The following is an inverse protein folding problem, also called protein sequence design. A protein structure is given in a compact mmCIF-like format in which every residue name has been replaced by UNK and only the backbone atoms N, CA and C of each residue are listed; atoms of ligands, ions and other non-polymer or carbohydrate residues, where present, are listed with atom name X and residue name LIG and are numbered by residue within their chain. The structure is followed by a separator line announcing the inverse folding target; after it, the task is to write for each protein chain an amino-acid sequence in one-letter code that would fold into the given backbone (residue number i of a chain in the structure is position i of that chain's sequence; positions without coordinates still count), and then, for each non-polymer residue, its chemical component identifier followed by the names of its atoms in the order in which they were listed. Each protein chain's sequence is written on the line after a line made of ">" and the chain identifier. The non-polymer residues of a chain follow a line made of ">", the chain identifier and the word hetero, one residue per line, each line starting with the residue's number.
data_IF_324086737036
#
_entry.id   IF_324086737036
#
_cell.length_a   1.000
_cell.length_b   1.000
_cell.length_c   1.000
_cell.angle_alpha   90.00
_cell.angle_beta   90.00
_cell.angle_gamma   90.00
#
_symmetry.space_group_name_H-M   'P 1'
#
loop_
_entity.id
_entity.type
_entity.pdbx_description
1 polymer ?
#
# COMPACT_ATOMS: atom_id res chain seq x y z
N UNK A 1 -10.87 -3.82 9.18
CA UNK A 1 -9.28 -3.36 9.00
C UNK A 1 -9.72 -2.60 7.52
N UNK A 2 -8.82 -1.36 7.46
CA UNK A 2 -9.22 0.23 6.66
C UNK A 2 -7.90 0.06 6.31
N UNK A 3 -6.89 -0.01 5.01
CA UNK A 3 -6.15 0.62 3.97
C UNK A 3 -6.68 2.10 4.56
N UNK A 4 -5.50 2.44 4.43
CA UNK A 4 -5.70 4.04 4.47
C UNK A 4 -4.21 4.78 3.73
N UNK A 5 -4.64 5.89 2.65
CA UNK A 5 -3.82 7.11 2.25
C UNK A 5 -3.83 8.19 2.58
N UNK A 6 -2.30 8.66 2.69
CA UNK A 6 -2.29 10.32 2.84
C UNK A 6 -1.35 10.85 2.03
N UNK A 7 -1.76 11.75 1.13
CA UNK A 7 -0.87 11.94 -0.24
C UNK A 7 -1.29 13.59 0.02
N UNK A 8 -1.74 14.61 0.70
CA UNK A 8 -1.83 16.15 1.40
C UNK A 8 -2.11 16.22 2.56
N UNK A 9 -1.74 15.37 3.46
CA UNK A 9 -1.93 15.65 4.72
C UNK A 9 -3.47 15.45 5.45
N UNK A 10 -3.79 15.00 4.45
CA UNK A 10 -5.44 14.19 4.77
C UNK A 10 -5.70 12.36 4.60
N UNK A 11 -6.12 11.78 6.01
CA UNK A 11 -6.07 10.22 5.68
C UNK A 11 -7.38 10.62 4.58
N UNK A 12 -7.35 9.11 3.73
CA UNK A 12 -8.66 8.92 2.95
C UNK A 12 -8.59 7.19 3.22
N UNK A 13 -10.11 6.64 3.64
CA UNK A 13 -9.99 4.94 3.34
C UNK A 13 -9.68 4.52 1.67
N UNK A 14 -9.08 3.96 1.14
CA UNK A 14 -8.25 3.23 0.05
C UNK A 14 -9.69 1.96 -0.36
N UNK A 15 -9.40 0.91 0.95
CA UNK A 15 -10.00 -0.06 0.85
C UNK A 15 -10.96 -1.25 2.52
N UNK A 16 -12.13 -1.30 3.00
CA UNK A 16 -11.46 -1.85 4.01
C UNK A 16 -12.08 -3.22 3.82
N UNK A 17 -11.63 -4.50 4.34
CA UNK A 17 -11.31 -5.81 4.54
C UNK A 17 -11.16 -6.40 5.78
N UNK A 18 -11.44 -7.73 5.04
CA UNK A 18 -11.17 -8.72 6.66
C UNK A 18 -9.36 -9.06 6.71
N UNK A 19 -9.16 -9.46 8.26
CA UNK A 19 -7.71 -9.50 8.64
C UNK A 19 -7.14 -10.84 7.76
N UNK A 20 -8.31 -11.98 7.36
CA UNK A 20 -7.58 -13.23 6.63
C UNK A 20 -7.19 -12.82 4.92
N UNK A 21 -7.30 -11.32 4.52
CA UNK A 21 -7.34 -10.52 3.21
C UNK A 21 -6.17 -10.05 3.44
N UNK A 22 -5.51 -9.79 4.71
CA UNK A 22 -4.42 -8.66 4.59
C UNK A 22 -3.21 -8.51 3.70
N UNK A 23 -2.93 -9.99 3.37
CA UNK A 23 -1.79 -10.03 2.77
C UNK A 23 -2.20 -10.15 0.99
N UNK A 24 -3.14 -10.50 0.88
CA UNK A 24 -3.67 -9.87 -0.37
C UNK A 24 -3.50 -8.65 -0.65
N UNK A 25 -4.09 -7.93 0.51
CA UNK A 25 -4.59 -6.21 0.33
C UNK A 25 -3.11 -5.57 -0.08
N UNK A 26 -2.04 -6.11 0.82
CA UNK A 26 -0.36 -5.38 0.81
C UNK A 26 0.17 -5.95 -0.21
N UNK A 27 -0.16 -7.08 -0.95
CA UNK A 27 0.38 -7.43 -2.33
C UNK A 27 -0.22 -6.77 -3.49
N UNK A 28 -1.50 -6.28 -3.36
CA UNK A 28 -1.91 -5.23 -4.29
C UNK A 28 -1.17 -3.55 -4.09
N UNK A 29 -0.99 -3.73 -2.82
CA UNK A 29 -0.22 -1.65 -2.98
C UNK A 29 0.74 -1.29 -3.74
N UNK A 30 1.69 -2.04 -3.61
CA UNK A 30 2.73 -1.60 -4.53
C UNK A 30 2.15 -0.76 -6.16
N UNK A 31 1.75 -1.56 -7.24
CA UNK A 31 1.19 -0.99 -8.25
C UNK A 31 0.77 0.92 -7.76
N UNK A 32 -0.22 0.21 -6.96
CA UNK A 32 -1.24 1.50 -6.52
C UNK A 32 -0.46 2.62 -6.02
N UNK A 33 1.14 2.63 -4.87
CA UNK A 33 1.77 3.40 -4.67
C UNK A 33 2.28 3.70 -5.27
N UNK A 34 2.49 3.00 -6.52
CA UNK A 34 3.57 3.83 -8.07
C UNK A 34 2.62 4.93 -8.75
N UNK A 35 1.31 4.79 -8.48
CA UNK A 35 0.86 5.34 -9.62
C UNK A 35 0.07 6.44 -8.60
N UNK A 36 0.69 6.65 -7.45
CA UNK A 36 0.17 7.98 -6.52
C UNK A 36 1.56 8.55 -6.26
N UNK A 37 3.17 8.18 -6.69
CA UNK A 37 3.78 8.86 -6.46
C UNK A 37 4.28 8.69 -4.90
N UNK A 38 6.08 8.93 -4.84
CA UNK A 38 6.36 8.73 -3.62
C UNK A 38 6.39 9.33 -2.61
N UNK A 39 6.02 10.41 -2.51
CA UNK A 39 5.10 11.24 -1.31
C UNK A 39 4.32 10.43 -0.29
N UNK A 40 3.23 9.46 -0.91
CA UNK A 40 2.03 9.07 0.09
C UNK A 40 2.48 8.39 1.00
N UNK A 41 1.72 8.41 2.01
CA UNK A 41 1.60 7.25 3.18
C UNK A 41 0.71 6.98 3.25
N UNK A 42 0.88 5.90 4.05
CA UNK A 42 0.22 4.07 3.87
C UNK A 42 -0.01 3.56 5.56
N UNK A 43 -1.16 3.23 5.65
CA UNK A 43 -1.25 2.67 7.15
C UNK A 43 -2.30 1.53 6.90
N UNK A 44 -2.64 0.81 7.99
CA UNK A 44 -3.61 -0.04 8.19
C UNK A 44 -4.46 -0.05 9.44
N UNK A 45 -5.54 0.81 9.26
CA UNK A 45 -6.31 1.06 10.42
C UNK A 45 -6.90 -0.35 11.17
N UNK A 46 -6.99 -0.96 11.77
CA UNK A 46 -7.28 -2.09 13.14
C UNK A 46 -8.84 -1.81 13.16
N UNK A 47 -9.47 -2.68 13.75
CA UNK A 47 -10.49 -2.48 14.05
C UNK A 47 -10.59 -1.49 15.93
N UNK A 48 -9.58 -2.14 16.58
CA UNK A 48 -9.59 -1.24 17.69
C UNK A 48 -9.00 0.36 17.74
N UNK A 49 -8.46 0.92 16.66
CA UNK A 49 -8.54 2.17 16.27
C UNK A 49 -7.12 2.06 15.84
N UNK A 50 -6.07 1.30 16.63
CA UNK A 50 -4.49 1.78 16.23
C UNK A 50 -3.99 1.52 14.72
N UNK A 51 -2.98 2.39 14.32
CA UNK A 51 -2.41 2.82 13.10
C UNK A 51 -1.34 1.85 12.92
N UNK A 52 -1.10 0.73 11.71
CA UNK A 52 0.25 0.14 11.46
C UNK A 52 0.50 1.13 10.44
N UNK A 53 1.66 1.19 10.81
CA UNK A 53 2.63 2.50 9.34
C UNK A 53 3.42 1.44 8.39
N UNK A 54 2.84 1.26 7.40
CA UNK A 54 3.36 0.67 6.05
C UNK A 54 4.57 1.81 5.63
N UNK A 55 6.29 1.26 5.73
CA UNK A 55 6.82 2.33 6.20
C UNK A 55 6.66 2.87 4.30
N UNK A 56 8.17 3.38 4.15
CA UNK A 56 8.20 3.89 2.73
C UNK A 56 8.28 2.37 1.68
N UNK A 57 7.09 2.39 0.92
CA UNK A 57 7.18 1.15 -0.08
C UNK A 57 8.18 1.19 -0.70
N UNK A 58 9.31 2.47 -0.67
CA UNK A 58 10.18 2.31 -2.26
C UNK A 58 10.88 0.78 -2.17
N UNK A 59 11.32 0.26 -1.09
CA UNK A 59 11.65 -1.06 -1.07
C UNK A 59 11.18 -2.48 -1.45
N UNK A 60 9.97 -2.24 -1.68
CA UNK A 60 8.87 -3.25 -1.53
C UNK A 60 8.73 -3.10 -3.48
N UNK A 61 9.10 -1.87 -3.63
CA UNK A 61 8.98 -1.34 -5.14
C UNK A 61 10.15 -1.41 -6.14
N UNK A 62 10.94 -1.64 -5.57
CA UNK A 62 12.49 -2.49 -6.17
C UNK A 62 12.61 -3.50 -7.04
N UNK A 63 11.84 -4.25 -6.59
CA UNK A 63 11.61 -6.49 -6.58
C UNK A 63 11.02 -6.19 -7.96
N UNK A 64 9.31 -5.85 -7.70
CA UNK A 64 8.59 -6.03 -8.88
C UNK A 64 9.01 -5.16 -10.37
N UNK A 65 9.69 -3.73 -10.21
CA UNK A 65 10.50 -2.69 -11.55
C UNK A 65 11.37 -4.15 -12.52
N UNK A 66 12.07 -4.95 -11.49
CA UNK A 66 13.10 -5.44 -12.06
C UNK A 66 11.89 -6.64 -12.72
N UNK A 67 10.83 -7.04 -12.51
CA UNK A 67 9.99 -8.54 -13.04
C UNK A 67 9.15 -8.21 -14.36
N UNK A 68 8.92 -6.38 -14.64
CA UNK A 68 8.16 -6.23 -15.42
C UNK A 68 8.99 -5.79 -16.52
N UNK A 69 10.54 -5.21 -15.82
CA UNK A 69 11.65 -5.54 -17.20
C UNK A 69 12.58 -6.64 -17.79
N UNK A 70 11.81 -7.58 -17.47
CA UNK A 70 12.43 -9.36 -17.41
C UNK A 70 11.10 -9.68 -18.43
N UNK A 71 9.91 -9.39 -18.39
CA UNK A 71 8.95 -9.87 -19.10
C UNK A 71 8.33 -8.86 -20.68
N UNK A 72 9.35 -8.78 -21.16
CA UNK A 72 8.95 -8.01 -22.46
C UNK A 72 7.79 -8.22 -23.26
N UNK A 73 6.75 -7.56 -23.65
CA UNK A 73 5.98 -7.46 -24.73
C UNK A 73 6.77 -6.48 -25.99
#
# INVERSE_FOLDING_TARGET
>A
MQLQVNESGAWRRVVEFDASQREAVLAALPPLARALGGGARWCVLHADGTREWLGTLSEATADFAREAATTGV
#
